data_IF_393220024122
#
_entry.id   IF_393220024122
#
_cell.length_a   1.000
_cell.length_b   1.000
_cell.length_c   1.000
_cell.angle_alpha   90.00
_cell.angle_beta   90.00
_cell.angle_gamma   90.00
#
_symmetry.space_group_name_H-M   'P 1'
#
loop_
_entity.id
_entity.type
_entity.pdbx_description
1 polymer ?
#
# COMPACT_ATOMS: atom_id res chain seq x y z
N UNK A 1 2.43 8.68 27.91
CA UNK A 1 3.99 9.68 27.28
C UNK A 1 4.88 9.13 26.44
N UNK A 2 5.61 7.96 27.36
CA UNK A 2 6.53 7.58 26.35
C UNK A 2 6.10 6.59 24.95
N UNK A 3 5.25 6.11 24.95
CA UNK A 3 4.52 5.57 23.45
C UNK A 3 4.12 6.54 23.07
N UNK A 4 3.17 7.76 23.07
CA UNK A 4 3.39 8.67 22.33
C UNK A 4 4.30 9.44 22.03
N UNK A 5 5.60 9.56 22.28
CA UNK A 5 6.82 10.08 22.00
C UNK A 5 7.33 9.23 21.02
N UNK A 6 7.44 7.64 20.87
CA UNK A 6 8.30 7.05 19.87
C UNK A 6 7.46 7.07 18.81
N UNK A 7 5.91 7.05 18.72
CA UNK A 7 5.18 7.09 17.64
C UNK A 7 5.36 8.57 17.01
N UNK A 8 5.46 9.43 17.61
CA UNK A 8 5.69 10.73 16.99
C UNK A 8 7.13 10.70 16.26
N UNK A 9 8.16 10.01 16.74
CA UNK A 9 9.55 10.08 16.34
C UNK A 9 9.51 9.12 15.38
N UNK A 10 8.88 8.01 15.03
CA UNK A 10 8.74 6.93 14.34
C UNK A 10 8.17 7.86 13.27
N UNK A 11 7.47 8.62 13.31
CA UNK A 11 5.81 9.23 12.38
C UNK A 11 7.28 10.66 11.52
N UNK A 12 7.69 11.20 12.55
CA UNK A 12 9.05 12.10 11.74
C UNK A 12 9.99 11.73 11.29
N UNK A 13 10.63 10.60 11.45
CA UNK A 13 11.54 9.60 10.65
C UNK A 13 10.90 9.64 9.39
N UNK A 14 9.90 9.11 8.82
CA UNK A 14 9.29 9.37 7.70
C UNK A 14 8.43 10.26 7.13
N UNK A 15 8.87 11.35 7.36
CA UNK A 15 8.31 12.77 7.00
C UNK A 15 6.48 13.05 7.44
N UNK A 16 5.88 12.10 8.01
CA UNK A 16 4.74 11.51 8.31
C UNK A 16 4.00 12.94 9.21
N UNK A 17 5.04 13.69 9.89
CA UNK A 17 4.74 14.83 10.63
C UNK A 17 4.76 16.44 9.74
N UNK A 18 4.08 16.90 9.95
CA UNK A 18 4.04 18.64 8.48
C UNK A 18 5.20 19.29 9.43
N UNK A 19 6.30 19.87 8.90
CA UNK A 19 7.07 20.91 9.00
C UNK A 19 6.94 21.36 8.08
N UNK A 20 7.18 23.05 8.18
CA UNK A 20 6.89 23.69 6.85
C UNK A 20 8.79 23.73 6.10
N UNK A 21 9.23 23.36 7.04
CA UNK A 21 11.49 23.27 6.43
C UNK A 21 11.51 22.17 5.49
N UNK A 22 10.37 21.23 6.12
CA UNK A 22 10.78 19.66 5.46
C UNK A 22 10.04 19.08 4.20
N UNK A 23 10.54 19.68 2.83
CA UNK A 23 9.32 19.22 1.55
C UNK A 23 9.21 17.90 1.49
N UNK A 24 9.38 16.73 2.49
CA UNK A 24 8.62 15.29 2.72
C UNK A 24 7.66 15.45 3.31
N UNK A 25 7.11 16.18 4.10
CA UNK A 25 5.92 16.29 5.09
C UNK A 25 5.00 16.83 4.26
N UNK A 26 5.17 17.58 2.82
CA UNK A 26 3.96 18.33 1.83
C UNK A 26 3.24 16.49 1.34
N UNK A 27 2.63 16.22 2.05
CA UNK A 27 1.75 14.58 1.77
C UNK A 27 0.66 14.30 1.92
N UNK A 28 0.05 13.53 1.84
CA UNK A 28 -0.97 13.08 2.15
C UNK A 28 -0.75 11.68 3.30
N UNK A 29 0.43 11.12 3.48
CA UNK A 29 0.89 10.11 4.54
C UNK A 29 1.22 8.93 3.02
N UNK A 30 1.18 7.66 3.22
CA UNK A 30 1.32 6.51 2.18
C UNK A 30 0.20 6.92 1.36
N UNK A 31 0.36 6.71 -0.20
CA UNK A 31 -0.39 6.90 -2.26
C UNK A 31 -0.93 5.78 -2.36
N UNK A 32 -0.11 4.72 -2.11
CA UNK A 32 -0.30 3.43 -2.34
C UNK A 32 -0.86 2.29 -0.92
N UNK A 33 -2.09 1.13 -0.91
CA UNK A 33 -2.11 0.58 0.12
C UNK A 33 -1.17 -0.72 -0.45
N UNK A 34 -1.19 -1.22 0.28
CA UNK A 34 -0.02 -3.14 0.40
C UNK A 34 -0.98 -4.01 -0.23
N UNK A 35 -0.61 -4.24 -1.28
CA UNK A 35 -1.99 -5.20 -1.86
C UNK A 35 -1.96 -6.45 -1.34
N UNK A 36 -3.20 -6.99 -1.46
CA UNK A 36 -3.95 -7.86 -1.12
C UNK A 36 -4.11 -9.21 -2.15
N UNK A 37 -3.59 -10.47 -2.30
CA UNK A 37 -3.38 -11.11 -3.63
C UNK A 37 -3.96 -12.83 -2.80
N UNK A 38 -4.07 -13.38 -3.53
CA UNK A 38 -4.28 -14.89 -3.35
C UNK A 38 -2.80 -15.45 -3.22
N UNK A 39 -2.42 -16.52 -2.61
CA UNK A 39 -1.39 -17.19 -2.26
C UNK A 39 -0.36 -17.75 -3.34
N UNK A 40 -1.22 -18.00 -4.15
CA UNK A 40 -0.68 -18.78 -5.31
C UNK A 40 0.10 -17.00 -6.57
N UNK A 41 -0.28 -16.07 -6.54
CA UNK A 41 -0.03 -15.07 -7.02
C UNK A 41 1.13 -14.70 -6.24
N UNK A 42 1.14 -14.68 -4.75
CA UNK A 42 2.43 -13.88 -3.84
C UNK A 42 3.19 -14.86 -4.08
N UNK A 43 3.46 -16.23 -4.22
CA UNK A 43 4.14 -16.85 -4.50
C UNK A 43 4.87 -16.94 -6.10
N UNK A 44 4.76 -15.75 -6.94
CA UNK A 44 5.51 -16.06 -8.31
C UNK A 44 6.36 -14.64 -7.94
N UNK A 45 6.04 -13.96 -6.56
CA UNK A 45 6.72 -12.69 -6.21
C UNK A 45 8.30 -13.27 -6.10
N UNK A 46 9.43 -12.89 -5.86
CA UNK A 46 10.57 -12.83 -5.62
C UNK A 46 10.55 -13.22 -4.26
N UNK A 47 11.45 -14.04 -3.67
CA UNK A 47 11.07 -14.70 -1.78
C UNK A 47 11.51 -13.05 -0.97
N UNK A 48 12.46 -12.25 -1.45
CA UNK A 48 12.90 -11.36 -0.74
C UNK A 48 11.73 -10.24 -0.35
N UNK A 49 10.53 -10.61 -1.60
CA UNK A 49 8.97 -9.12 -1.11
C UNK A 49 9.13 -10.20 0.59
N UNK A 50 8.46 -8.50 1.31
CA UNK A 50 8.27 -8.66 2.65
C UNK A 50 6.36 -9.50 2.32
N UNK A 51 6.21 -10.08 2.82
CA UNK A 51 4.67 -10.73 2.74
C UNK A 51 4.14 -11.46 4.03
N UNK A 52 2.59 -10.83 4.76
CA UNK A 52 1.91 -11.55 5.57
C UNK A 52 0.73 -11.61 5.13
N UNK A 53 0.38 -13.26 5.71
CA UNK A 53 -0.96 -13.47 5.70
C UNK A 53 -1.86 -12.84 6.15
N UNK A 54 -3.21 -13.06 5.62
CA UNK A 54 -4.09 -11.73 5.87
C UNK A 54 -4.63 -13.15 6.74
N UNK A 55 -5.42 -13.31 8.06
CA UNK A 55 -6.27 -13.93 8.82
C UNK A 55 -7.49 -13.98 7.90
N UNK A 56 -8.34 -15.22 7.61
CA UNK A 56 -9.84 -15.17 7.44
C UNK A 56 -10.18 -14.05 8.19
N UNK A 57 -11.49 -13.06 7.33
CA UNK A 57 -12.52 -12.79 8.59
C UNK A 57 -13.41 -14.08 9.00
N UNK A 58 -13.32 -14.03 10.00
CA UNK A 58 -14.12 -14.79 11.13
C UNK A 58 -15.65 -14.60 11.49
N UNK A 59 -16.06 -13.60 10.59
CA UNK A 59 -16.90 -13.70 11.09
C UNK A 59 -18.30 -14.10 9.93
N UNK A 60 -18.02 -15.22 9.26
CA UNK A 60 -18.73 -15.78 8.47
C UNK A 60 -19.58 -16.90 9.37
N UNK A 61 -20.45 -16.10 10.23
CA UNK A 61 -21.23 -17.24 10.90
C UNK A 61 -22.53 -18.28 9.75
N UNK A 62 -21.99 -19.45 9.60
CA UNK A 62 -22.98 -20.27 8.97
C UNK A 62 -23.93 -20.70 9.63
N UNK A 63 -24.99 -20.55 9.22
CA UNK A 63 -26.68 -20.57 9.90
C UNK A 63 -25.91 -22.03 9.17
N UNK A 64 -26.85 -23.22 9.85
CA UNK A 64 -27.22 -24.38 9.65
C UNK A 64 -28.70 -24.81 10.24
N UNK A 65 -29.68 -24.86 9.21
CA UNK A 65 -30.88 -24.91 9.52
C UNK A 65 -30.95 -26.22 10.59
N UNK A 66 -31.75 -25.94 11.69
CA UNK A 66 -31.97 -26.91 12.70
C UNK A 66 -32.21 -28.80 12.13
N UNK A 67 -32.93 -28.59 10.97
CA UNK A 67 -33.38 -29.72 10.15
C UNK A 67 -32.29 -30.66 9.19
N UNK A 68 -31.62 -29.72 9.42
CA UNK A 68 -30.23 -30.32 8.40
C UNK A 68 -28.68 -30.31 9.34
N UNK A 69 -28.67 -30.59 10.59
CA UNK A 69 -28.10 -30.74 11.88
C UNK A 69 -27.74 -32.54 11.87
N UNK A 70 -27.49 -32.70 11.46
CA UNK A 70 -27.24 -34.17 11.49
C UNK A 70 -25.55 -34.60 12.60
N UNK A 71 -25.10 -33.70 13.62
CA UNK A 71 -24.26 -34.00 14.58
C UNK A 71 -22.84 -33.22 13.84
N UNK A 72 -22.78 -33.51 12.94
CA UNK A 72 -21.46 -33.08 12.15
C UNK A 72 -21.26 -31.87 11.53
N UNK A 73 -20.97 -30.91 11.74
CA UNK A 73 -20.71 -29.21 11.13
C UNK A 73 -19.34 -30.06 9.83
N UNK A 74 -20.42 -29.56 8.81
CA UNK A 74 -19.09 -29.54 7.76
C UNK A 74 -17.70 -28.93 8.82
N UNK A 75 -16.74 -29.60 8.35
CA UNK A 75 -15.21 -28.77 8.19
C UNK A 75 -15.42 -27.84 7.43
N UNK A 76 -15.00 -26.32 7.88
CA UNK A 76 -15.44 -25.21 7.16
C UNK A 76 -13.77 -25.36 6.14
N UNK A 77 -14.30 -25.49 4.55
CA UNK A 77 -13.32 -24.92 3.68
C UNK A 77 -12.53 -24.18 4.10
N UNK A 78 -11.19 -24.06 4.38
CA UNK A 78 -10.31 -23.72 4.76
C UNK A 78 -9.99 -22.18 3.45
N UNK A 79 -10.64 -21.03 3.43
CA UNK A 79 -10.77 -19.73 2.90
C UNK A 79 -9.67 -20.00 2.25
N UNK A 80 -9.16 -19.15 0.86
CA UNK A 80 -8.37 -19.41 0.28
C UNK A 80 -7.33 -18.15 0.91
N UNK A 81 -5.99 -18.53 1.26
CA UNK A 81 -5.38 -17.75 2.04
C UNK A 81 -4.65 -16.63 1.31
N UNK A 82 -5.49 -15.59 1.58
CA UNK A 82 -4.52 -14.30 1.08
C UNK A 82 -3.60 -14.03 2.09
N UNK A 83 -2.78 -13.27 0.34
CA UNK A 83 -1.28 -12.57 1.27
C UNK A 83 -0.97 -10.87 1.19
N UNK A 84 -0.98 -10.44 2.19
CA UNK A 84 -0.56 -8.96 2.13
C UNK A 84 1.10 -8.74 1.62
N UNK A 85 0.81 -7.90 0.68
CA UNK A 85 2.48 -7.81 0.34
C UNK A 85 2.73 -6.61 0.18
N UNK A 86 4.12 -6.06 0.46
CA UNK A 86 4.83 -4.66 0.67
C UNK A 86 4.64 -4.25 -0.69
N UNK A 87 3.70 -2.96 -0.59
CA UNK A 87 3.32 -2.01 -2.04
C UNK A 87 5.19 -1.13 -1.85
N UNK A 88 5.40 -1.21 -0.83
CA UNK A 88 7.01 -0.22 -0.72
C UNK A 88 8.51 -0.83 -1.41
N UNK A 89 8.55 -2.21 -1.20
CA UNK A 89 8.96 -3.16 -2.05
C UNK A 89 8.80 -3.05 -3.15
N UNK A 90 7.66 -3.23 -3.48
CA UNK A 90 7.53 -3.47 -5.20
C UNK A 90 7.86 -1.99 -5.71
N UNK A 91 7.72 -0.92 -5.48
CA UNK A 91 7.96 0.15 -5.88
C UNK A 91 9.26 0.37 -6.06
N UNK A 92 10.14 0.07 -4.96
CA UNK A 92 11.44 0.34 -5.38
C UNK A 92 12.13 -0.66 -6.22
N UNK A 93 11.69 -2.01 -6.15
CA UNK A 93 11.93 -2.93 -6.91
C UNK A 93 11.92 -2.72 -8.47
N UNK A 94 10.50 -2.43 -8.42
CA UNK A 94 9.90 -1.54 -10.01
C UNK A 94 11.09 -0.46 -10.44
N UNK A 95 12.26 -0.55 -9.92
CA UNK A 95 13.42 0.70 -9.99
C UNK A 95 12.95 2.22 -10.14
N UNK A 96 11.87 2.84 -8.70
CA UNK A 96 11.46 3.83 -8.13
C UNK A 96 11.69 3.72 -6.85
N UNK A 97 12.94 4.66 -6.76
CA UNK A 97 13.54 5.02 -5.29
C UNK A 97 12.97 5.87 -4.68
N UNK A 98 13.19 5.99 -3.24
CA UNK A 98 13.18 7.32 -2.34
C UNK A 98 13.73 8.48 -3.28
N UNK A 99 13.22 9.13 -2.88
CA UNK A 99 13.24 10.85 -4.07
C UNK A 99 13.02 10.75 -5.73
N UNK A 100 12.75 9.81 -6.11
CA UNK A 100 12.62 9.84 -7.36
C UNK A 100 11.61 10.87 -8.17
N UNK A 101 11.64 11.26 -9.07
CA UNK A 101 10.84 12.33 -9.50
C UNK A 101 10.54 12.14 -11.61
N UNK A 102 9.56 12.65 -11.75
CA UNK A 102 9.21 12.56 -13.17
C UNK A 102 10.18 13.83 -14.07
N UNK A 103 10.72 13.64 -15.07
CA UNK A 103 11.44 15.09 -15.49
C UNK A 103 10.24 16.30 -15.71
N UNK A 104 10.47 17.57 -14.93
CA UNK A 104 9.79 18.23 -14.62
C UNK A 104 8.80 18.74 -14.09
N UNK A 105 8.27 17.60 -13.39
CA UNK A 105 7.53 17.38 -12.42
C UNK A 105 7.96 17.71 -10.79
N UNK A 106 6.86 18.65 -10.05
CA UNK A 106 7.25 19.17 -8.92
C UNK A 106 6.26 17.84 -7.79
N UNK A 107 6.29 16.89 -8.37
CA UNK A 107 5.61 16.19 -7.47
C UNK A 107 6.52 14.85 -7.49
N UNK A 108 7.02 14.36 -6.03
CA UNK A 108 8.12 13.21 -6.04
C UNK A 108 7.65 12.61 -5.05
N UNK A 109 8.55 10.98 -5.09
CA UNK A 109 8.29 9.79 -3.86
C UNK A 109 9.41 10.97 -2.52
N UNK A 110 8.85 10.56 -1.68
CA UNK A 110 9.29 11.26 -0.41
C UNK A 110 10.84 10.39 -0.48
N UNK A 111 12.10 10.99 0.13
CA UNK A 111 13.00 10.98 0.30
C UNK A 111 13.31 10.01 1.82
N UNK A 112 12.52 9.91 2.10
CA UNK A 112 11.91 9.29 3.57
C UNK A 112 11.21 8.22 3.59
N UNK A 113 10.31 7.79 2.50
CA UNK A 113 9.18 6.67 2.59
C UNK A 113 9.13 6.54 0.66
N UNK A 114 8.90 5.46 0.20
CA UNK A 114 8.87 4.55 -0.94
C UNK A 114 7.36 4.97 -1.22
N UNK A 115 6.16 4.95 -0.12
CA UNK A 115 4.98 4.88 -0.44
C UNK A 115 4.49 6.57 -0.35
N UNK A 116 5.07 7.18 -0.03
CA UNK A 116 4.95 8.76 0.32
C UNK A 116 5.17 9.89 -0.68
N UNK A 117 3.84 10.21 -1.66
CA UNK A 117 4.00 11.38 -2.78
C UNK A 117 4.02 12.74 -2.47
N UNK A 118 4.92 12.84 -3.04
CA UNK A 118 4.66 15.33 -1.93
C UNK A 118 5.08 15.93 -3.27
N UNK A 119 4.35 16.86 -2.82
CA UNK A 119 4.66 18.03 -3.54
C UNK A 119 5.94 18.77 -2.72
N UNK A 120 6.87 18.69 -4.12
CA UNK A 120 8.23 19.56 -4.06
C UNK A 120 7.87 20.94 -4.10
N UNK A 121 7.28 21.87 -3.68
CA UNK A 121 6.59 23.20 -4.29
C UNK A 121 6.24 23.73 -5.52
N UNK A 122 4.89 23.66 -5.18
CA UNK A 122 3.67 24.43 -6.38
C UNK A 122 3.68 23.09 -7.59
N UNK A 123 4.10 21.57 -6.73
CA UNK A 123 2.70 20.63 -7.99
C UNK A 123 1.70 20.95 -7.61
N UNK A 124 0.89 20.30 -8.91
CA UNK A 124 -0.68 20.29 -9.53
C UNK A 124 -1.20 18.73 -8.86
N UNK A 125 -2.44 18.92 -8.43
CA UNK A 125 -2.69 17.08 -8.56
C UNK A 125 -2.74 16.50 -9.48
N UNK A 126 -2.87 17.12 -10.45
CA UNK A 126 -2.50 16.55 -11.87
C UNK A 126 -0.81 15.74 -12.14
N UNK A 127 -0.04 16.85 -11.66
CA UNK A 127 1.45 16.12 -11.31
C UNK A 127 1.81 14.99 -10.59
N UNK A 128 0.62 14.85 -9.22
CA UNK A 128 0.54 13.78 -7.92
C UNK A 128 0.28 12.29 -8.90
N UNK A 129 -1.04 12.50 -9.60
CA UNK A 129 -1.60 11.69 -10.65
C UNK A 129 -0.81 11.42 -11.58
N UNK A 130 -0.04 12.00 -12.11
CA UNK A 130 0.94 11.78 -13.38
C UNK A 130 1.76 10.16 -12.92
N UNK A 131 2.73 11.22 -11.93
CA UNK A 131 3.94 10.24 -11.10
C UNK A 131 2.86 8.91 -10.34
N UNK A 132 1.94 8.86 -9.89
CA UNK A 132 1.09 7.65 -9.70
C UNK A 132 0.27 6.44 -10.49
N UNK A 133 0.46 7.13 -11.84
CA UNK A 133 -0.10 6.24 -12.98
C UNK A 133 1.26 5.43 -12.81
N UNK A 134 2.29 6.51 -13.14
CA UNK A 134 3.90 6.21 -13.38
C UNK A 134 4.05 4.95 -12.87
N UNK A 135 4.07 4.93 -11.12
CA UNK A 135 4.21 3.75 -10.39
C UNK A 135 3.39 2.34 -10.48
N UNK A 136 2.38 2.56 -10.97
CA UNK A 136 1.22 1.70 -10.89
C UNK A 136 1.98 1.22 -11.99
N UNK A 137 2.03 1.33 -13.48
CA UNK A 137 2.67 1.08 -14.49
C UNK A 137 3.77 0.43 -14.51
N UNK A 138 4.92 1.05 -13.85
CA UNK A 138 5.80 0.28 -13.37
C UNK A 138 5.96 -1.37 -12.96
N UNK A 139 5.28 -0.92 -11.89
CA UNK A 139 4.95 -2.32 -10.87
C UNK A 139 3.87 -3.19 -11.42
N UNK A 140 3.25 -2.69 -12.27
CA UNK A 140 2.51 -3.82 -13.17
C UNK A 140 3.18 -4.58 -14.31
N UNK A 141 4.07 -3.70 -14.70
CA UNK A 141 5.20 -4.73 -15.58
C UNK A 141 5.94 -5.25 -15.19
N UNK A 142 6.04 -5.01 -14.13
CA UNK A 142 7.43 -5.58 -13.70
C UNK A 142 6.70 -7.00 -12.91
N UNK A 143 5.54 -6.78 -12.00
CA UNK A 143 5.32 -7.91 -10.98
C UNK A 143 3.95 -8.36 -11.26
N UNK A 144 3.32 -7.97 -12.73
CA UNK A 144 1.94 -8.01 -12.65
C UNK A 144 0.59 -7.79 -12.14
N UNK A 145 1.54 -7.04 -10.65
CA UNK A 145 -0.03 -6.15 -9.86
C UNK A 145 -0.17 -4.89 -10.15
N UNK A 146 -1.41 -4.32 -9.69
CA UNK A 146 -1.87 -2.66 -10.02
C UNK A 146 -2.25 -2.62 -8.26
N UNK A 147 -1.22 -1.52 -7.89
CA UNK A 147 -1.23 -1.12 -6.43
C UNK A 147 -2.62 0.02 -6.83
N UNK A 148 -3.17 -0.20 -5.23
CA UNK A 148 -4.63 0.56 -5.03
C UNK A 148 -4.56 1.61 -4.51
N UNK A 149 -4.50 2.91 -4.61
CA UNK A 149 -4.53 4.56 -3.87
C UNK A 149 -5.55 4.38 -2.56
N UNK A 150 -4.46 4.57 -1.52
CA UNK A 150 -5.28 4.96 -0.45
C UNK A 150 -6.02 6.12 -0.13
N UNK A 151 -5.70 7.48 -0.89
CA UNK A 151 -6.45 8.56 -0.77
C UNK A 151 -7.58 8.30 -1.30
N UNK A 152 -9.10 9.38 -1.16
CA UNK A 152 -9.74 9.40 -1.96
C UNK A 152 -9.34 10.49 -3.35
N UNK A 153 -9.65 9.99 -4.30
CA UNK A 153 -9.62 10.95 -5.48
C UNK A 153 -10.50 11.85 -5.86
N UNK A 154 -10.34 13.02 -6.01
CA UNK A 154 -11.34 13.69 -6.18
C UNK A 154 -11.37 14.91 -7.74
N UNK A 155 -11.69 14.62 -8.84
CA UNK A 155 -11.47 15.45 -9.67
C UNK A 155 -10.93 15.04 -10.72
N UNK A 156 -9.98 13.91 -10.20
CA UNK A 156 -8.80 13.14 -10.59
C UNK A 156 -8.92 11.53 -10.94
N UNK A 157 -8.18 10.99 -11.79
CA UNK A 157 -8.23 9.61 -12.34
C UNK A 157 -6.75 8.88 -12.46
N UNK A 158 -6.60 7.87 -12.04
CA UNK A 158 -5.55 7.02 -11.94
C UNK A 158 -5.71 5.75 -12.61
#
# INVERSE_FOLDING_TARGET
TWLRERILATRAAKGMLFDPADPDTHGAGSFFQNAIVPEAVARTLPPECPRWPVAPDLDTVTVIPLDSYYGLAPKPEAPPSDVKVSAAWLIEHAGIGKGFRLPRSRAGVSTKHALALTNRGGATAGEIAELARFIQSRVHAEFGLVLQPEPVLVDVEL
#
